data_IF_766548318326
#
_entry.id   IF_766548318326
#
_cell.length_a   1.000
_cell.length_b   1.000
_cell.length_c   1.000
_cell.angle_alpha   90.00
_cell.angle_beta   90.00
_cell.angle_gamma   90.00
#
_symmetry.space_group_name_H-M   'P 1'
#
loop_
_entity.id
_entity.type
_entity.pdbx_description
1 polymer ?
#
# COMPACT_ATOMS: atom_id res chain seq x y z
N UNK A 1 11.59 58.98 -32.90
CA UNK A 1 11.53 58.68 -31.38
C UNK A 1 10.83 56.99 -31.42
N UNK A 2 12.20 56.43 -31.19
CA UNK A 2 11.36 54.76 -31.07
C UNK A 2 11.90 54.36 -29.69
N UNK A 3 10.29 53.61 -29.20
CA UNK A 3 9.80 53.38 -28.18
C UNK A 3 10.21 52.23 -28.06
N UNK A 4 11.59 51.57 -26.92
CA UNK A 4 11.73 50.51 -26.61
C UNK A 4 10.89 50.23 -25.46
N UNK A 5 10.07 49.16 -25.59
CA UNK A 5 9.22 48.18 -25.45
C UNK A 5 10.27 47.04 -24.23
N UNK A 6 10.25 47.80 -23.06
CA UNK A 6 10.85 46.50 -22.06
C UNK A 6 10.04 45.66 -21.62
N UNK A 7 10.43 43.90 -22.54
CA UNK A 7 9.52 42.78 -21.81
C UNK A 7 10.24 42.64 -20.39
N UNK A 8 9.82 42.59 -19.50
CA UNK A 8 9.86 42.24 -18.32
C UNK A 8 9.51 40.69 -18.32
N UNK A 9 10.30 39.85 -18.61
CA UNK A 9 10.09 38.34 -18.09
C UNK A 9 10.22 38.01 -16.58
N UNK A 10 8.94 37.76 -15.84
CA UNK A 10 8.69 37.24 -15.14
C UNK A 10 9.27 35.59 -14.69
N UNK A 11 10.35 35.74 -14.28
CA UNK A 11 10.75 34.52 -13.86
C UNK A 11 9.94 34.40 -12.73
N UNK A 12 9.26 33.41 -12.75
CA UNK A 12 8.75 32.76 -11.79
C UNK A 12 9.19 30.67 -11.66
N UNK A 13 10.45 30.57 -11.11
CA UNK A 13 11.04 29.33 -10.69
C UNK A 13 11.44 28.83 -9.57
N UNK A 14 10.94 29.75 -8.46
CA UNK A 14 11.69 29.34 -6.98
C UNK A 14 10.50 29.05 -6.32
N UNK A 15 9.59 28.62 -6.18
CA UNK A 15 8.44 28.36 -5.35
C UNK A 15 8.15 26.81 -6.09
N UNK A 16 8.12 26.60 -7.53
CA UNK A 16 8.25 25.16 -8.24
C UNK A 16 8.54 24.21 -7.36
N UNK A 17 10.76 24.20 -7.54
CA UNK A 17 11.77 23.66 -6.98
C UNK A 17 11.58 23.28 -5.28
N UNK A 18 11.36 24.39 -4.51
CA UNK A 18 10.54 24.11 -3.21
C UNK A 18 9.77 22.73 -2.91
N UNK A 19 8.71 23.26 -3.26
CA UNK A 19 7.51 21.78 -3.44
C UNK A 19 8.08 20.55 -4.10
N UNK A 20 8.85 20.01 -5.10
CA UNK A 20 9.44 19.24 -5.61
C UNK A 20 10.52 18.53 -4.88
N UNK A 21 11.01 19.57 -3.95
CA UNK A 21 12.53 18.38 -3.15
C UNK A 21 11.47 18.68 -1.69
N UNK A 22 10.52 19.45 -1.29
CA UNK A 22 9.73 19.00 -0.64
C UNK A 22 8.86 17.63 -0.69
N UNK A 23 8.17 17.09 -2.06
CA UNK A 23 8.07 15.78 -2.21
C UNK A 23 8.99 14.88 -2.02
N UNK A 24 10.09 15.05 -3.16
CA UNK A 24 11.03 13.82 -2.42
C UNK A 24 11.58 13.78 -1.56
N UNK A 25 11.93 14.59 -0.54
CA UNK A 25 12.19 14.64 0.58
C UNK A 25 11.11 13.71 1.15
N UNK A 26 9.66 13.88 1.11
CA UNK A 26 8.50 13.37 2.29
C UNK A 26 8.60 11.89 1.65
N UNK A 27 8.64 11.90 0.35
CA UNK A 27 8.62 10.57 -0.23
C UNK A 27 9.94 9.15 0.50
N UNK A 28 10.99 9.68 0.61
CA UNK A 28 12.21 9.07 0.40
C UNK A 28 11.68 9.04 2.64
N UNK A 29 11.40 10.15 2.94
CA UNK A 29 11.46 10.01 4.58
C UNK A 29 9.81 9.02 5.05
N UNK A 30 9.12 9.17 3.99
CA UNK A 30 7.95 7.90 4.58
C UNK A 30 7.80 6.36 5.21
N UNK A 31 7.58 6.34 5.82
CA UNK A 31 7.25 5.02 6.28
C UNK A 31 7.34 3.76 5.48
N UNK A 32 6.42 3.83 4.47
CA UNK A 32 6.42 2.74 3.64
C UNK A 32 8.52 2.75 2.88
N UNK A 33 8.48 3.66 2.17
CA UNK A 33 9.94 3.47 1.62
C UNK A 33 11.09 3.82 2.98
N UNK A 34 10.99 3.76 4.05
CA UNK A 34 11.91 3.36 5.09
C UNK A 34 12.12 2.18 5.57
N UNK A 35 10.44 1.16 5.66
CA UNK A 35 10.40 -0.11 6.37
C UNK A 35 10.09 -0.80 4.82
N UNK A 36 9.49 -0.56 4.35
CA UNK A 36 8.77 -1.50 2.96
C UNK A 36 9.55 -1.74 1.79
N UNK A 37 10.10 -0.35 1.65
CA UNK A 37 11.08 -0.13 0.24
C UNK A 37 12.24 -0.05 0.47
N UNK A 38 13.04 -0.28 1.75
CA UNK A 38 14.43 -0.05 2.58
C UNK A 38 15.58 -0.99 1.43
N UNK A 39 15.19 -1.99 1.11
CA UNK A 39 16.35 -2.56 0.12
C UNK A 39 16.01 -2.37 -1.37
N UNK A 40 15.18 -1.61 -1.84
CA UNK A 40 14.59 -1.55 -3.05
C UNK A 40 15.50 -0.39 -3.78
N UNK A 41 15.97 -0.06 -4.90
CA UNK A 41 16.92 0.64 -5.63
C UNK A 41 15.77 2.01 -6.45
N UNK A 42 15.39 2.72 -5.56
CA UNK A 42 13.98 3.81 -6.15
C UNK A 42 14.64 4.96 -6.38
N UNK A 43 14.81 5.28 -7.49
CA UNK A 43 15.30 6.88 -7.64
C UNK A 43 13.76 7.87 -8.10
N UNK A 44 14.02 8.97 -7.15
CA UNK A 44 12.70 9.96 -6.71
C UNK A 44 12.73 11.21 -7.87
N UNK A 45 12.21 11.47 -8.74
CA UNK A 45 12.25 12.62 -9.62
C UNK A 45 11.15 13.82 -9.59
N UNK A 46 11.13 14.99 -9.11
CA UNK A 46 10.00 15.25 -9.25
C UNK A 46 10.08 17.10 -10.02
N UNK A 47 9.20 17.23 -10.89
CA UNK A 47 9.09 18.87 -11.88
C UNK A 47 7.52 18.95 -11.69
N UNK A 48 7.37 20.23 -11.10
CA UNK A 48 6.12 20.66 -10.86
C UNK A 48 4.84 19.86 -10.45
N UNK A 49 4.96 19.13 -9.51
CA UNK A 49 4.11 18.03 -8.63
C UNK A 49 3.96 16.76 -9.72
N UNK A 50 4.88 16.52 -10.92
CA UNK A 50 4.97 15.23 -11.86
C UNK A 50 6.14 14.67 -11.17
N UNK A 51 5.85 13.56 -10.72
CA UNK A 51 6.86 12.45 -10.37
C UNK A 51 7.10 11.32 -10.94
N UNK A 52 8.21 11.15 -11.15
CA UNK A 52 8.93 9.43 -11.88
C UNK A 52 9.52 9.05 -11.05
N UNK A 53 9.15 7.87 -11.16
CA UNK A 53 10.26 6.85 -9.87
C UNK A 53 10.76 5.99 -11.00
N UNK A 54 11.67 5.87 -11.08
CA UNK A 54 12.69 4.73 -11.84
C UNK A 54 13.91 4.54 -10.54
N UNK A 55 14.36 3.06 -11.49
CA UNK A 55 14.58 2.05 -10.33
C UNK A 55 14.50 0.49 -10.67
N UNK A 56 14.87 0.08 -9.84
CA UNK A 56 14.55 -1.02 -9.46
C UNK A 56 14.16 -1.80 -8.28
N UNK A 57 12.88 -2.82 -8.00
CA UNK A 57 12.32 -3.19 -6.84
C UNK A 57 12.38 -4.96 -6.99
N UNK A 58 12.52 -5.27 -5.64
CA UNK A 58 12.63 -6.55 -5.53
C UNK A 58 11.19 -7.62 -6.08
N UNK A 59 10.15 -6.80 -6.26
CA UNK A 59 8.68 -7.36 -5.82
C UNK A 59 7.60 -6.75 -7.09
N UNK A 60 6.76 -7.21 -7.58
CA UNK A 60 5.82 -6.05 -8.35
C UNK A 60 5.07 -5.13 -7.20
N UNK A 61 4.30 -6.15 -5.76
CA UNK A 61 3.78 -5.30 -4.72
C UNK A 61 4.66 -3.97 -4.56
N UNK A 62 5.91 -4.10 -4.66
CA UNK A 62 6.86 -2.74 -4.25
C UNK A 62 6.38 -1.50 -5.26
N UNK A 63 6.69 -1.71 -6.74
CA UNK A 63 5.96 -0.79 -7.72
C UNK A 63 4.92 -0.67 -7.46
N UNK A 64 3.96 -1.00 -6.78
CA UNK A 64 2.81 -0.43 -6.87
C UNK A 64 2.58 0.41 -5.36
N UNK A 65 2.89 -0.05 -4.46
CA UNK A 65 2.89 0.46 -2.97
C UNK A 65 3.79 1.73 -3.37
N UNK A 66 5.26 1.86 -3.97
CA UNK A 66 5.55 3.43 -4.39
C UNK A 66 4.86 4.26 -4.89
N UNK A 67 4.52 3.93 -5.74
CA UNK A 67 3.70 4.40 -6.70
C UNK A 67 2.25 5.25 -5.84
N UNK A 68 1.69 4.41 -4.99
CA UNK A 68 0.45 5.13 -4.23
C UNK A 68 0.69 5.60 -3.01
N UNK A 69 2.07 5.40 -2.28
CA UNK A 69 2.33 6.20 -1.16
C UNK A 69 2.92 7.92 -1.98
N UNK A 70 3.51 7.98 -3.04
CA UNK A 70 3.76 8.70 -3.35
C UNK A 70 2.82 10.15 -4.23
N UNK A 71 1.91 9.03 -4.83
CA UNK A 71 0.53 10.03 -5.06
C UNK A 71 -0.47 10.15 -3.95
N UNK A 72 -0.32 9.97 -2.48
CA UNK A 72 -0.43 10.33 -1.23
C UNK A 72 0.23 11.30 -1.21
N UNK A 73 1.32 11.93 -1.39
CA UNK A 73 1.87 13.28 -0.89
C UNK A 73 1.12 14.50 -1.49
N UNK A 74 1.20 15.29 -0.56
CA UNK A 74 1.04 16.72 -0.71
C UNK A 74 1.65 17.25 -2.05
N UNK A 75 1.27 18.16 -2.87
CA UNK A 75 1.56 18.77 -3.88
C UNK A 75 1.84 17.70 -5.33
N UNK A 76 1.64 16.29 -5.26
CA UNK A 76 2.10 15.56 -6.18
C UNK A 76 0.36 15.46 -7.23
N UNK A 77 1.01 15.74 -8.40
CA UNK A 77 -0.58 15.93 -9.41
C UNK A 77 -0.35 14.56 -10.24
N UNK A 78 1.00 13.57 -10.74
CA UNK A 78 0.81 12.83 -11.38
C UNK A 78 2.17 11.78 -10.97
N UNK A 79 1.92 10.52 -11.16
CA UNK A 79 3.37 9.50 -10.76
C UNK A 79 3.43 8.75 -12.26
N UNK A 80 4.50 9.06 -12.87
CA UNK A 80 5.20 8.00 -13.43
C UNK A 80 6.09 6.75 -13.14
N UNK A 81 5.13 5.70 -13.33
CA UNK A 81 6.21 5.04 -12.81
C UNK A 81 6.93 3.91 -13.36
N UNK A 82 8.38 3.98 -14.00
CA UNK A 82 9.06 3.09 -14.38
C UNK A 82 10.16 2.32 -13.73
N UNK A 83 9.44 1.84 -12.61
CA UNK A 83 10.50 0.68 -11.94
C UNK A 83 10.12 -0.30 -12.33
N UNK A 84 11.54 -1.15 -12.16
CA UNK A 84 11.34 -2.68 -12.74
C UNK A 84 11.69 -3.60 -11.47
N UNK A 85 10.76 -4.66 -11.78
CA UNK A 85 11.39 -5.89 -10.85
C UNK A 85 12.50 -6.38 -10.85
N UNK A 86 13.81 -6.70 -10.00
CA UNK A 86 14.99 -7.62 -9.88
C UNK A 86 14.57 -8.83 -10.87
N UNK A 87 14.80 -9.16 -11.39
CA UNK A 87 15.69 -10.71 -11.73
C UNK A 87 14.52 -11.37 -12.45
N UNK A 88 13.21 -11.04 -12.40
CA UNK A 88 11.81 -11.14 -13.18
C UNK A 88 11.78 -11.48 -14.27
N UNK A 89 12.14 -12.25 -15.34
CA UNK A 89 10.80 -12.68 -16.41
C UNK A 89 9.51 -12.30 -15.74
N UNK A 90 8.86 -11.40 -16.19
CA UNK A 90 7.20 -11.47 -16.26
C UNK A 90 6.88 -12.67 -15.06
N UNK A 91 6.53 -13.06 -14.31
CA UNK A 91 6.35 -14.05 -13.50
C UNK A 91 4.34 -13.91 -14.27
N UNK A 92 3.93 -14.80 -14.83
CA UNK A 92 2.36 -14.65 -15.28
C UNK A 92 1.65 -14.41 -14.09
N UNK A 93 0.80 -13.53 -14.29
CA UNK A 93 0.31 -12.46 -12.84
C UNK A 93 -1.12 -12.95 -11.98
N UNK A 94 -0.24 -14.45 -12.45
CA UNK A 94 -1.35 -15.61 -11.40
C UNK A 94 -0.28 -17.20 -11.15
N UNK A 95 0.56 -16.62 -11.22
CA UNK A 95 1.58 -17.89 -10.81
C UNK A 95 1.38 -17.91 -9.56
N UNK A 96 2.03 -19.33 -8.37
CA UNK A 96 2.00 -19.60 -7.33
C UNK A 96 2.87 -18.34 -6.69
N UNK A 97 4.17 -18.11 -7.17
CA UNK A 97 4.97 -16.93 -6.70
C UNK A 97 4.53 -15.98 -6.55
N UNK A 98 3.53 -15.28 -7.54
CA UNK A 98 2.70 -14.13 -7.31
C UNK A 98 1.85 -13.89 -6.37
N UNK A 99 1.00 -15.26 -6.29
CA UNK A 99 0.49 -15.39 -4.98
C UNK A 99 0.73 -15.41 -3.35
N UNK A 100 2.10 -15.83 -3.47
CA UNK A 100 2.86 -16.03 -2.15
C UNK A 100 2.94 -14.22 -1.79
N UNK A 101 3.58 -13.88 -2.98
CA UNK A 101 4.20 -12.26 -2.61
C UNK A 101 2.57 -11.69 -2.53
N UNK A 102 1.55 -11.59 -3.01
CA UNK A 102 -0.02 -10.89 -2.90
C UNK A 102 -0.28 -11.26 -1.52
N UNK A 103 -0.15 -12.82 -1.10
CA UNK A 103 -0.83 -12.91 -0.02
C UNK A 103 0.32 -12.36 1.30
N UNK A 104 1.77 -12.65 1.41
CA UNK A 104 2.59 -12.35 2.57
C UNK A 104 2.18 -10.43 2.48
N UNK A 105 2.21 -9.67 1.68
CA UNK A 105 2.34 -8.12 1.19
C UNK A 105 0.36 -7.86 2.22
N UNK A 106 -0.97 -8.75 2.06
CA UNK A 106 -1.68 -8.54 2.84
C UNK A 106 -1.66 -8.93 3.83
N UNK A 107 -0.76 -9.82 4.35
CA UNK A 107 -0.69 -10.05 6.22
C UNK A 107 0.19 -9.05 6.65
N UNK A 108 0.93 -8.68 5.59
CA UNK A 108 1.89 -7.02 6.67
C UNK A 108 1.16 -6.32 6.96
N UNK A 109 0.37 -6.08 5.84
CA UNK A 109 -0.74 -4.55 6.07
C UNK A 109 -1.71 -4.47 7.25
N UNK A 110 -2.25 -5.81 7.37
CA UNK A 110 -3.02 -5.57 8.63
C UNK A 110 -2.62 -5.93 10.04
N UNK A 111 -2.72 -5.25 11.30
CA UNK A 111 -2.08 -5.08 12.48
C UNK A 111 -2.72 -5.92 13.37
N UNK A 112 -4.10 -7.38 13.25
CA UNK A 112 -4.73 -7.97 13.83
C UNK A 112 -4.02 -9.03 13.18
N UNK A 113 -3.05 -9.46 12.47
CA UNK A 113 -1.96 -10.65 11.91
C UNK A 113 -0.69 -10.35 12.16
N UNK A 114 -0.13 -11.87 12.30
CA UNK A 114 1.55 -11.71 12.81
C UNK A 114 2.18 -11.93 11.40
N UNK A 115 1.85 -11.21 10.53
CA UNK A 115 3.02 -11.98 9.40
C UNK A 115 4.35 -11.93 9.10
N UNK A 116 5.13 -11.10 9.91
CA UNK A 116 6.46 -12.13 10.78
C UNK A 116 6.68 -13.14 11.65
N UNK A 117 5.68 -13.71 11.65
CA UNK A 117 5.66 -15.35 12.36
C UNK A 117 4.80 -16.22 11.39
N UNK A 118 4.22 -15.18 10.01
CA UNK A 118 3.69 -16.44 9.07
C UNK A 118 4.70 -17.02 7.69
N UNK A 119 4.55 -18.38 7.52
CA UNK A 119 5.16 -18.56 6.56
C UNK A 119 3.78 -19.05 5.63
N UNK A 120 4.17 -18.50 4.21
CA UNK A 120 3.38 -18.77 2.99
C UNK A 120 4.05 -19.07 2.04
N UNK A 121 3.31 -20.75 2.02
CA UNK A 121 3.48 -21.43 0.18
C UNK A 121 2.68 -21.51 0.06
N UNK A 122 2.63 -21.64 -1.83
CA UNK A 122 1.66 -21.47 -2.54
C UNK A 122 1.51 -22.71 -3.64
N UNK A 123 0.78 -23.66 -3.93
CA UNK A 123 1.00 -24.81 -4.77
C UNK A 123 -0.55 -24.87 -5.81
N UNK A 124 -0.42 -24.20 -7.16
CA UNK A 124 -1.50 -24.48 -8.13
C UNK A 124 -2.83 -23.58 -7.26
N UNK A 125 -2.37 -22.75 -6.61
CA UNK A 125 -3.32 -21.59 -5.94
C UNK A 125 -4.01 -21.65 -4.15
N UNK A 126 -3.72 -23.09 -4.12
CA UNK A 126 -3.28 -23.43 -2.96
C UNK A 126 -2.68 -22.68 -1.91
N UNK A 127 -2.83 -22.13 -0.53
CA UNK A 127 -2.19 -21.36 0.38
C UNK A 127 -1.92 -22.27 1.19
N UNK A 128 -0.83 -22.34 2.01
CA UNK A 128 -0.35 -23.01 2.90
C UNK A 128 0.72 -22.25 4.29
N UNK A 129 -0.85 -21.97 5.09
CA UNK A 129 -0.03 -20.81 6.17
C UNK A 129 0.59 -22.11 7.17
N UNK A 130 1.39 -21.60 8.04
CA UNK A 130 2.42 -22.00 8.76
C UNK A 130 3.16 -21.42 9.88
N UNK A 131 3.59 -21.29 11.02
CA UNK A 131 4.56 -20.43 12.27
C UNK A 131 3.28 -20.74 13.40
N UNK A 132 3.27 -19.66 14.00
CA UNK A 132 2.65 -19.28 15.48
C UNK A 132 1.94 -17.83 15.30
N UNK A 133 0.23 -18.41 15.76
CA UNK A 133 -0.61 -17.48 16.15
C UNK A 133 -0.53 -17.17 17.64
N UNK A 134 -1.00 -16.18 17.80
CA UNK A 134 -0.91 -15.85 18.96
C UNK A 134 -2.03 -15.96 20.01
N UNK A 135 -3.14 -16.42 19.55
CA UNK A 135 -4.55 -16.71 19.55
C UNK A 135 -4.98 -17.26 18.34
N UNK A 136 -6.21 -17.90 18.86
CA UNK A 136 -7.13 -18.48 17.83
C UNK A 136 -7.82 -17.74 16.84
N UNK A 137 -8.23 -16.01 17.26
CA UNK A 137 -8.73 -15.35 16.45
C UNK A 137 -7.97 -15.04 15.49
N UNK A 138 -6.27 -14.57 16.29
CA UNK A 138 -5.21 -14.54 14.63
C UNK A 138 -5.48 -15.44 13.82
N UNK A 139 -5.03 -16.56 13.83
CA UNK A 139 -5.56 -17.86 13.39
C UNK A 139 -5.92 -17.60 12.48
N UNK A 140 -7.84 -17.57 12.85
CA UNK A 140 -9.00 -17.06 12.02
C UNK A 140 -8.67 -16.20 10.95
N UNK A 141 -8.77 -14.80 11.60
CA UNK A 141 -7.97 -14.04 10.53
C UNK A 141 -6.85 -14.31 9.38
N UNK A 142 -6.47 -14.64 10.27
CA UNK A 142 -5.12 -14.65 8.60
C UNK A 142 -5.38 -15.66 7.88
N UNK A 143 -6.41 -17.10 8.13
CA UNK A 143 -7.08 -16.96 7.39
C UNK A 143 -7.90 -16.90 6.36
N UNK A 144 -8.64 -15.93 6.54
CA UNK A 144 -9.77 -15.12 6.33
C UNK A 144 -9.47 -14.09 5.16
N UNK A 145 -8.02 -13.80 5.68
CA UNK A 145 -7.11 -12.53 5.14
C UNK A 145 -6.94 -13.08 3.59
N UNK A 146 -6.01 -14.32 3.76
CA UNK A 146 -5.20 -14.99 2.84
C UNK A 146 -6.46 -15.83 2.26
N UNK A 147 -7.39 -16.05 2.13
CA UNK A 147 -8.43 -16.41 1.38
C UNK A 147 -9.16 -15.28 0.61
N UNK A 148 -9.05 -14.31 1.06
CA UNK A 148 -10.00 -13.13 0.37
C UNK A 148 -9.04 -12.62 -0.94
N UNK A 149 -7.42 -13.08 -0.91
CA UNK A 149 -6.31 -12.47 -1.59
C UNK A 149 -6.54 -13.48 -3.15
N UNK A 150 -6.92 -11.94 -4.26
CA UNK A 150 -7.34 -12.23 -5.33
C UNK A 150 -6.34 -13.65 -6.54
N UNK A 151 -7.13 -14.68 -6.87
CA UNK A 151 -6.52 -15.84 -7.20
C UNK A 151 -6.34 -17.00 -6.14
N UNK A 152 -6.31 -16.89 -5.26
CA UNK A 152 -6.20 -17.86 -4.14
C UNK A 152 -7.63 -18.81 -4.06
N UNK A 153 -7.17 -20.19 -4.55
CA UNK A 153 -8.05 -21.56 -4.57
C UNK A 153 -8.92 -21.61 -3.11
N UNK A 154 -8.14 -22.16 -2.22
CA UNK A 154 -8.38 -22.90 -0.92
C UNK A 154 -7.21 -22.53 0.22
N UNK A 155 -6.84 -22.49 1.39
CA UNK A 155 -6.32 -22.05 2.67
C UNK A 155 -6.67 -23.38 3.27
N UNK A 156 -4.94 -23.77 3.59
CA UNK A 156 -4.58 -24.52 4.23
C UNK A 156 -4.06 -23.93 5.80
N UNK A 157 -4.54 -23.75 6.72
CA UNK A 157 -4.05 -23.35 7.72
C UNK A 157 -3.61 -24.70 9.08
N UNK A 158 -2.16 -24.28 8.70
CA UNK A 158 -1.28 -25.04 9.60
C UNK A 158 -0.55 -24.67 11.17
N UNK A 159 -1.54 -23.42 10.83
CA UNK A 159 -0.62 -22.25 12.32
C UNK A 159 -0.58 -23.23 13.72
N UNK A 160 0.50 -23.13 14.13
CA UNK A 160 0.39 -23.24 16.21
C UNK A 160 -0.30 -22.10 16.50
N UNK A 161 -1.21 -22.46 17.28
CA UNK A 161 -1.74 -20.94 18.25
C UNK A 161 -1.01 -21.56 19.66
N UNK A 162 -0.08 -20.65 19.83
CA UNK A 162 0.92 -20.11 20.73
C UNK A 162 -0.02 -19.51 22.23
N UNK A 163 0.53 -20.50 23.87
CA UNK A 163 0.07 -20.12 24.69
C UNK A 163 0.52 -18.74 24.83
N UNK A 164 -0.55 -17.58 25.44
CA UNK A 164 -0.39 -16.32 25.09
C UNK A 164 1.11 -16.10 26.06
N UNK A 165 2.12 -16.06 25.54
CA UNK A 165 3.15 -15.39 26.70
C UNK A 165 3.98 -14.51 25.87
N UNK A 166 3.46 -13.12 26.59
CA UNK A 166 3.41 -11.62 25.66
C UNK A 166 3.58 -11.09 23.83
N UNK A 167 2.22 -10.42 24.38
CA UNK A 167 2.18 -9.53 23.35
C UNK A 167 3.63 -8.58 23.38
N UNK A 168 4.21 -8.75 22.29
CA UNK A 168 5.09 -7.56 21.84
C UNK A 168 4.63 -6.44 21.24
N UNK A 169 3.74 -5.57 21.92
CA UNK A 169 3.44 -4.08 21.28
C UNK A 169 4.38 -3.57 20.80
N UNK A 170 4.90 -3.71 19.13
CA UNK A 170 5.32 -3.28 18.70
C UNK A 170 5.70 -1.40 19.21
N UNK A 171 6.20 -0.69 19.54
CA UNK A 171 5.96 1.00 19.66
C UNK A 171 5.94 1.54 18.53
N UNK A 172 4.63 2.27 18.13
CA UNK A 172 4.57 2.23 16.53
C UNK A 172 5.07 3.36 16.43
N UNK A 173 6.70 3.27 15.27
CA UNK A 173 6.59 4.69 14.31
C UNK A 173 5.56 4.76 13.81
N UNK A 174 5.52 6.27 14.12
CA UNK A 174 4.22 6.97 13.43
C UNK A 174 3.88 7.13 11.77
N UNK A 175 3.17 6.00 11.49
CA UNK A 175 2.93 5.80 9.88
C UNK A 175 2.24 7.22 9.37
N UNK A 176 3.09 7.62 8.57
CA UNK A 176 2.57 9.41 7.71
C UNK A 176 1.38 8.72 7.09
N UNK A 177 0.74 9.83 7.29
CA UNK A 177 -0.61 9.96 5.97
C UNK A 177 -0.86 9.72 4.41
N UNK A 178 0.28 9.29 3.78
CA UNK A 178 1.02 9.03 2.95
C UNK A 178 1.19 7.49 2.25
N UNK A 179 1.66 7.45 3.73
CA UNK A 179 2.29 5.76 3.95
C UNK A 179 0.44 4.95 4.14
N UNK A 180 -0.16 5.52 5.08
CA UNK A 180 -1.20 4.76 5.44
C UNK A 180 -2.63 4.85 4.47
N UNK A 181 -2.19 5.61 3.01
CA UNK A 181 -3.18 5.76 2.02
C UNK A 181 -2.75 4.84 0.79
N UNK A 182 -1.58 4.73 1.07
CA UNK A 182 -1.06 3.49 0.18
C UNK A 182 -0.96 2.14 0.64
N UNK A 183 -0.69 1.83 1.64
CA UNK A 183 -1.25 0.56 2.44
C UNK A 183 -2.70 0.19 2.56
N UNK A 184 -3.56 1.09 2.26
CA UNK A 184 -4.94 1.17 2.12
C UNK A 184 -5.29 0.77 1.17
N UNK A 185 -4.75 1.72 0.12
CA UNK A 185 -4.90 1.42 -1.41
C UNK A 185 -4.61 -0.31 -1.76
N UNK A 186 -3.74 -0.63 -1.55
CA UNK A 186 -3.11 -1.84 -1.81
C UNK A 186 -3.71 -3.13 -1.21
N UNK A 187 -4.33 -2.99 0.14
CA UNK A 187 -4.83 -3.80 0.77
C UNK A 187 -6.86 -3.62 0.12
N UNK A 188 -7.32 -2.85 -0.08
CA UNK A 188 -8.42 -2.74 -1.00
C UNK A 188 -8.20 -3.50 -2.70
N UNK A 189 -7.02 -3.46 -3.07
CA UNK A 189 -6.71 -4.13 -4.84
C UNK A 189 -6.35 -5.51 -4.44
N UNK A 190 -5.77 -5.95 -3.26
CA UNK A 190 -5.64 -7.14 -3.23
C UNK A 190 -6.79 -7.93 -2.71
N UNK A 191 -7.45 -7.59 -1.92
CA UNK A 191 -8.54 -8.59 -1.50
C UNK A 191 -9.49 -8.47 -2.51
N UNK A 192 -9.83 -9.42 -2.87
CA UNK A 192 -11.24 -10.01 -4.15
C UNK A 192 -12.83 -9.08 -3.51
N UNK A 193 -13.10 -9.46 -2.43
CA UNK A 193 -14.14 -8.98 -1.72
C UNK A 193 -14.44 -7.38 -1.81
N UNK A 194 -13.49 -6.40 -2.23
CA UNK A 194 -13.45 -5.60 -2.49
C UNK A 194 -12.87 -4.84 -3.60
N UNK A 195 -13.61 -3.72 -4.19
CA UNK A 195 -13.27 -3.00 -5.39
C UNK A 195 -12.36 -2.20 -5.21
N UNK A 196 -11.17 -2.21 -5.10
CA UNK A 196 -10.08 -1.12 -5.10
C UNK A 196 -9.63 -0.18 -5.93
N UNK A 197 -9.85 -0.43 -7.32
CA UNK A 197 -9.60 0.20 -8.68
C UNK A 197 -10.79 1.41 -8.61
N UNK A 198 -12.07 1.18 -8.01
CA UNK A 198 -13.32 2.36 -7.77
C UNK A 198 -13.61 2.92 -6.62
N UNK A 199 -12.24 2.46 -5.45
CA UNK A 199 -12.24 3.59 -4.85
C UNK A 199 -11.48 4.25 -4.75
N UNK A 200 -11.62 5.58 -4.04
CA UNK A 200 -10.54 6.95 -3.87
C UNK A 200 -10.22 6.80 -2.27
N UNK A 201 -8.95 6.91 -1.68
CA UNK A 201 -8.52 6.77 -0.64
C UNK A 201 -7.59 8.07 -0.35
N UNK A 202 -8.04 8.62 0.66
CA UNK A 202 -7.34 9.95 1.06
C UNK A 202 -7.02 9.65 2.97
N UNK A 203 -6.19 10.14 2.96
CA UNK A 203 -5.68 9.67 4.60
C UNK A 203 -5.07 11.52 5.21
N UNK A 204 -6.04 12.19 6.11
CA UNK A 204 -5.50 13.39 7.00
C UNK A 204 -5.36 12.62 8.58
N UNK A 205 -4.27 13.22 8.84
CA UNK A 205 -4.44 12.60 10.78
C UNK A 205 -4.73 11.47 10.89
N UNK A 206 -4.03 10.40 10.38
CA UNK A 206 -4.55 8.76 10.83
C UNK A 206 -5.59 8.11 10.50
N UNK A 207 -6.55 9.34 9.98
CA UNK A 207 -7.79 9.25 9.71
C UNK A 207 -8.15 9.57 7.81
N UNK A 208 -8.98 7.76 7.84
CA UNK A 208 -8.72 7.10 6.28
C UNK A 208 -10.36 7.62 6.13
N UNK A 209 -10.34 8.30 4.49
CA UNK A 209 -11.48 8.73 3.79
C UNK A 209 -11.33 8.09 2.53
N UNK A 210 -12.24 6.87 2.96
CA UNK A 210 -12.99 6.19 1.40
C UNK A 210 -14.38 6.74 0.72
N UNK A 211 -14.01 7.15 -0.44
CA UNK A 211 -15.29 7.75 -1.54
C UNK A 211 -14.96 6.88 -2.91
N UNK A 212 -16.40 6.57 -3.78
CA UNK A 212 -16.07 6.07 -4.73
C UNK A 212 -17.59 5.24 -4.70
N UNK A 213 -17.44 4.21 -5.63
CA UNK A 213 -19.22 3.23 -5.80
C UNK A 213 -18.73 1.77 -5.14
N UNK A 214 -19.17 1.37 -4.53
CA UNK A 214 -19.40 -0.17 -3.69
C UNK A 214 -20.60 -0.96 -4.79
N UNK A 215 -20.25 -2.09 -5.06
CA UNK A 215 -21.29 -2.95 -5.78
C UNK A 215 -22.61 -3.14 -4.78
N UNK A 216 -22.72 -3.49 -3.55
CA UNK A 216 -22.80 -3.70 -2.48
C UNK A 216 -23.11 -2.97 -0.87
N UNK A 217 -23.97 -2.85 -0.24
CA UNK A 217 -23.56 -2.48 1.16
C UNK A 217 -22.23 -3.51 1.94
N UNK A 218 -22.39 -5.10 1.51
CA UNK A 218 -21.32 -6.10 2.17
C UNK A 218 -19.98 -5.85 1.72
N UNK A 219 -19.77 -4.98 0.16
CA UNK A 219 -18.40 -4.69 -0.40
C UNK A 219 -18.22 -2.83 0.35
N UNK A 220 -18.91 -1.99 0.27
CA UNK A 220 -18.71 -1.07 1.53
C UNK A 220 -18.71 -1.16 2.83
N UNK A 221 -18.91 -2.27 3.56
CA UNK A 221 -18.77 -2.80 4.78
C UNK A 221 -17.41 -3.18 5.13
N UNK A 222 -16.90 -4.15 4.26
CA UNK A 222 -15.77 -5.10 4.22
C UNK A 222 -14.58 -4.00 3.68
N UNK A 223 -14.41 -3.01 2.93
CA UNK A 223 -13.91 -1.88 2.45
C UNK A 223 -13.19 -1.08 3.98
N UNK A 224 -14.20 -1.05 4.60
CA UNK A 224 -14.33 -0.34 6.01
C UNK A 224 -13.23 -0.79 6.93
N UNK A 225 -13.96 -1.91 6.97
CA UNK A 225 -13.63 -3.31 7.90
C UNK A 225 -11.95 -3.42 7.62
N UNK A 226 -11.47 -3.80 6.67
CA UNK A 226 -10.27 -3.99 5.81
C UNK A 226 -9.10 -2.80 6.06
N UNK A 227 -9.96 -1.43 5.87
CA UNK A 227 -8.66 -0.79 5.92
C UNK A 227 -8.99 -0.06 7.65
N UNK A 228 -10.12 -0.11 8.40
CA UNK A 228 -9.58 0.17 9.61
C UNK A 228 -8.36 -0.88 10.24
N UNK A 229 -7.91 -2.29 10.07
CA UNK A 229 -7.15 -3.12 10.23
C UNK A 229 -5.84 -2.40 9.95
N UNK A 230 -5.74 -1.50 8.90
CA UNK A 230 -4.13 -1.28 8.55
C UNK A 230 -3.86 -0.32 9.27
N UNK A 231 -2.35 -0.84 9.04
CA UNK A 231 -1.54 -0.19 10.06
C UNK A 231 -1.48 1.04 9.77
N UNK A 232 -1.41 1.86 11.71
CA UNK A 232 -1.92 3.29 11.42
C UNK A 232 -2.51 3.53 11.68
N UNK A 233 -4.20 3.30 10.83
CA UNK A 233 -5.51 3.37 10.74
C UNK A 233 -5.88 4.03 12.21
N UNK A 234 -6.67 5.09 12.43
CA UNK A 234 -6.87 5.70 13.62
C UNK A 234 -8.33 5.34 13.59
N UNK A 235 -9.18 5.83 12.00
CA UNK A 235 -10.28 5.39 12.47
C UNK A 235 -10.56 5.67 10.38
N UNK A 236 -11.76 5.06 10.07
CA UNK A 236 -12.03 5.06 8.54
C UNK A 236 -13.35 6.11 8.85
N UNK A 237 -13.85 6.57 7.30
CA UNK A 237 -14.81 7.38 6.99
C UNK A 237 -14.90 6.70 5.67
N UNK A 238 -16.03 6.08 5.76
CA UNK A 238 -16.47 5.66 4.59
C UNK A 238 -17.69 5.99 3.81
N UNK A 239 -17.47 6.81 2.96
CA UNK A 239 -18.49 7.93 2.49
C UNK A 239 -18.74 7.40 0.61
N UNK A 240 -18.46 5.95 0.67
CA UNK A 240 -19.12 4.96 -0.85
C UNK A 240 -20.14 5.11 -0.72
N UNK A 241 -20.88 5.22 -2.09
CA UNK A 241 -22.17 5.25 -2.58
C UNK A 241 -22.49 3.66 -3.01
N UNK A 242 -23.37 3.12 -2.85
CA UNK A 242 -24.26 1.65 -3.40
C UNK A 242 -24.26 2.28 -4.80
N UNK A 243 -24.49 1.15 -5.58
CA UNK A 243 -24.43 1.51 -7.15
C UNK A 243 -26.29 1.10 -7.59
#
# INVERSE_FOLDING_TARGET
>A
MVAAVVLLALSLPVQASKTDDQIVSSAKNSYVFKNYLKNDDIKIQSKDGAVTLTGTVSEESHKTLARETVAGLSGVKTVDNRLEVKGAPLAATNSDAWLVTKVKTTLLFHSSVSASATEVDVKDGIVTLRGDAASQAQRDLTTEYAKDVDGVKEVRNEMAVANPSKKTQTTGDQIDDASITGLAKMTLLYHRSTSGLNTSVTTKNWVVTLSGKAKNAAEKDLATKYVNDVNGVKSVKNQMTIE
#
